data_IF_838373882766
#
_entry.id   IF_838373882766
#
_cell.length_a   1.000
_cell.length_b   1.000
_cell.length_c   1.000
_cell.angle_alpha   90.00
_cell.angle_beta   90.00
_cell.angle_gamma   90.00
#
_symmetry.space_group_name_H-M   'P 1'
#
loop_
_entity.id
_entity.type
_entity.pdbx_description
1 polymer ?
#
# COMPACT_ATOMS: atom_id res chain seq x y z
N UNK A 1 69.02 2.29 -27.75
CA UNK A 1 67.67 1.21 -28.73
C UNK A 1 66.75 1.06 -27.27
N UNK A 2 65.52 1.08 -28.01
CA UNK A 2 64.44 0.33 -28.29
C UNK A 2 63.87 -0.48 -27.42
N UNK A 3 62.65 -0.44 -26.89
CA UNK A 3 61.14 -0.16 -27.40
C UNK A 3 60.24 -0.39 -26.03
N UNK A 4 59.14 -0.14 -25.85
CA UNK A 4 57.86 -0.60 -25.21
C UNK A 4 57.55 -1.27 -24.48
N UNK A 5 56.49 -1.95 -23.86
CA UNK A 5 55.33 -2.33 -24.15
C UNK A 5 54.39 -1.93 -22.93
N UNK A 6 53.54 -1.12 -22.94
CA UNK A 6 51.89 -0.73 -22.82
C UNK A 6 51.31 -2.29 -22.24
N UNK A 7 50.78 -2.17 -20.99
CA UNK A 7 49.82 -2.92 -20.55
C UNK A 7 48.73 -2.80 -19.93
N UNK A 8 47.37 -1.70 -20.62
CA UNK A 8 46.30 -1.27 -19.81
C UNK A 8 45.40 -2.29 -19.79
N UNK A 9 44.86 -2.66 -18.91
CA UNK A 9 43.57 -3.79 -18.44
C UNK A 9 42.85 -2.87 -18.01
N UNK A 10 41.74 -2.22 -17.91
CA UNK A 10 40.56 -1.78 -17.35
C UNK A 10 39.96 -3.09 -16.30
N UNK A 11 40.18 -2.65 -14.90
CA UNK A 11 38.98 -3.59 -14.29
C UNK A 11 37.67 -3.18 -14.28
N UNK A 12 37.27 -3.49 -15.92
CA UNK A 12 35.69 -3.60 -15.78
C UNK A 12 35.02 -4.58 -14.97
N UNK A 13 34.46 -4.00 -14.05
CA UNK A 13 33.54 -4.57 -12.89
C UNK A 13 32.33 -5.10 -13.93
N UNK A 14 32.02 -6.42 -13.89
CA UNK A 14 31.44 -7.05 -14.60
C UNK A 14 29.68 -6.21 -14.46
N UNK A 15 29.38 -5.46 -16.02
CA UNK A 15 27.76 -5.22 -15.96
C UNK A 15 27.06 -6.49 -15.29
N UNK A 16 26.15 -5.73 -14.22
CA UNK A 16 25.09 -6.25 -13.88
C UNK A 16 24.19 -7.05 -14.83
N UNK A 17 24.00 -8.47 -15.27
CA UNK A 17 23.19 -8.94 -15.88
C UNK A 17 21.61 -9.11 -15.33
N UNK A 18 20.86 -8.52 -16.37
CA UNK A 18 19.39 -8.64 -15.55
C UNK A 18 19.08 -9.88 -14.78
N UNK A 19 19.16 -10.12 -13.34
CA UNK A 19 18.63 -11.23 -12.86
C UNK A 19 17.40 -10.73 -12.89
N UNK A 20 16.55 -11.70 -13.61
CA UNK A 20 14.96 -11.78 -13.35
C UNK A 20 14.90 -12.17 -11.77
N UNK A 21 15.26 -11.47 -10.88
CA UNK A 21 14.85 -11.55 -9.41
C UNK A 21 13.81 -11.22 -9.38
N UNK A 22 12.61 -12.48 -9.22
CA UNK A 22 11.46 -11.94 -9.04
C UNK A 22 10.80 -10.95 -8.34
N UNK A 23 10.56 -9.70 -9.01
CA UNK A 23 10.02 -8.31 -8.39
C UNK A 23 9.08 -8.43 -7.67
N UNK A 24 9.47 -8.91 -6.15
CA UNK A 24 8.24 -8.85 -5.41
C UNK A 24 7.01 -7.97 -5.38
N UNK A 25 6.18 -8.40 -5.94
CA UNK A 25 5.06 -7.68 -6.22
C UNK A 25 4.89 -6.35 -5.12
N UNK A 26 5.37 -5.35 -5.68
CA UNK A 26 5.32 -4.39 -4.72
C UNK A 26 3.68 -3.62 -4.64
N UNK A 27 3.48 -3.82 -3.52
CA UNK A 27 2.10 -3.38 -2.61
C UNK A 27 1.42 -2.41 -3.53
N UNK A 28 0.90 -1.67 -4.02
CA UNK A 28 0.52 -1.15 -5.28
C UNK A 28 0.26 -0.35 -3.92
N UNK A 29 1.18 1.24 -3.51
CA UNK A 29 1.07 2.10 -2.47
C UNK A 29 -0.50 2.76 -3.11
N UNK A 30 -1.24 2.83 -2.39
CA UNK A 30 -2.43 4.05 -2.05
C UNK A 30 -2.26 5.02 -2.31
N UNK A 31 -2.73 6.04 -2.92
CA UNK A 31 -2.39 6.83 -2.56
C UNK A 31 -3.33 7.98 -1.58
N UNK A 32 -2.04 8.83 -1.01
CA UNK A 32 -2.08 9.15 0.50
C UNK A 32 -4.00 9.91 0.16
N UNK A 33 -4.27 10.16 -0.43
CA UNK A 33 -5.70 10.97 -1.24
C UNK A 33 -6.59 9.34 -0.99
N UNK A 34 -6.54 8.44 -1.53
CA UNK A 34 -7.64 7.43 -1.02
C UNK A 34 -7.85 7.13 0.28
N UNK A 35 -6.61 6.91 0.80
CA UNK A 35 -6.38 6.16 2.16
C UNK A 35 -6.98 7.68 3.23
N UNK A 36 -6.88 8.61 3.05
CA UNK A 36 -7.25 9.81 3.52
C UNK A 36 -9.01 9.41 3.57
N UNK A 37 -8.94 9.30 2.53
CA UNK A 37 -10.94 9.19 2.06
C UNK A 37 -11.35 7.80 2.84
N UNK A 38 -10.93 6.86 2.34
CA UNK A 38 -11.13 5.45 3.50
C UNK A 38 -11.37 5.88 4.69
N UNK A 39 -10.11 6.40 5.08
CA UNK A 39 -10.05 7.09 7.18
C UNK A 39 -11.36 7.97 7.46
N UNK A 40 -11.85 8.39 6.57
CA UNK A 40 -12.81 9.46 7.15
C UNK A 40 -14.29 8.70 6.53
N UNK A 41 -14.60 7.84 6.07
CA UNK A 41 -15.54 6.98 5.94
C UNK A 41 -15.44 5.97 6.60
N UNK A 42 -14.93 5.34 7.10
CA UNK A 42 -14.18 4.50 8.69
C UNK A 42 -15.02 5.65 9.78
N UNK A 43 -14.27 6.45 10.02
CA UNK A 43 -14.90 7.37 10.96
C UNK A 43 -16.15 7.90 10.99
N UNK A 44 -17.02 7.87 9.87
CA UNK A 44 -18.13 8.64 9.78
C UNK A 44 -19.09 7.39 10.12
N UNK A 45 -18.74 6.23 9.67
CA UNK A 45 -20.21 5.54 10.10
C UNK A 45 -19.14 3.93 10.83
N UNK A 46 -18.38 4.71 11.88
CA UNK A 46 -18.09 3.99 13.00
C UNK A 46 -18.16 2.52 12.95
N UNK A 47 -16.96 2.37 11.68
CA UNK A 47 -16.52 0.67 11.69
C UNK A 47 -16.10 0.01 12.62
N UNK A 48 -15.60 1.07 14.05
CA UNK A 48 -14.95 0.66 14.79
C UNK A 48 -16.05 -0.12 16.44
N UNK A 49 -17.44 0.41 15.82
CA UNK A 49 -18.52 0.16 16.90
C UNK A 49 -18.47 0.31 18.01
N UNK A 50 -17.81 1.49 18.68
CA UNK A 50 -17.26 1.88 19.71
C UNK A 50 -18.80 2.46 20.31
N UNK A 51 -19.90 3.28 19.31
CA UNK A 51 -20.98 4.07 19.96
C UNK A 51 -22.52 3.18 20.54
N UNK A 52 -22.34 1.83 19.50
CA UNK A 52 -23.54 0.96 19.69
C UNK A 52 -23.20 -0.21 19.55
N UNK A 53 -23.30 -0.99 20.40
CA UNK A 53 -23.13 -2.73 20.45
C UNK A 53 -24.32 -3.28 19.19
N UNK A 54 -23.64 -3.57 18.57
CA UNK A 54 -24.43 -3.63 16.59
C UNK A 54 -25.17 -5.05 16.77
N UNK A 55 -26.42 -5.64 16.71
CA UNK A 55 -26.88 -6.44 16.81
C UNK A 55 -26.43 -7.72 15.90
N UNK A 56 -25.88 -6.59 14.73
CA UNK A 56 -25.00 -7.72 13.97
C UNK A 56 -23.45 -6.76 13.37
N UNK A 57 -22.45 -7.57 14.06
CA UNK A 57 -21.35 -6.22 13.88
C UNK A 57 -20.62 -6.84 12.45
N UNK A 58 -21.17 -8.03 12.13
CA UNK A 58 -20.21 -8.15 10.54
C UNK A 58 -20.77 -7.59 9.41
N UNK A 59 -21.99 -7.83 9.55
CA UNK A 59 -23.00 -7.27 8.31
C UNK A 59 -22.60 -5.21 7.90
N UNK A 60 -22.85 -5.00 9.49
CA UNK A 60 -22.30 -3.54 9.32
C UNK A 60 -20.95 -3.14 8.73
N UNK A 61 -20.01 -3.82 9.45
CA UNK A 61 -18.67 -3.93 8.51
C UNK A 61 -18.76 -3.48 7.46
N UNK A 62 -19.11 -5.09 6.47
CA UNK A 62 -19.58 -5.50 5.71
C UNK A 62 -20.08 -4.31 4.95
N UNK A 63 -21.19 -3.63 4.85
CA UNK A 63 -21.98 -2.32 4.39
C UNK A 63 -20.75 -0.97 4.24
N UNK A 64 -20.21 -0.99 5.38
CA UNK A 64 -19.38 0.02 5.56
C UNK A 64 -18.19 0.15 4.81
N UNK A 65 -17.72 -1.18 4.09
CA UNK A 65 -16.66 -1.44 3.77
C UNK A 65 -17.17 -1.60 1.87
N UNK A 66 -18.48 -1.39 2.11
CA UNK A 66 -19.32 -1.58 0.40
C UNK A 66 -19.37 0.15 0.40
N UNK A 67 -19.63 0.87 1.11
CA UNK A 67 -19.55 2.63 1.14
C UNK A 67 -18.51 2.77 0.56
N UNK A 68 -17.27 2.70 1.19
CA UNK A 68 -15.97 2.48 0.66
C UNK A 68 -15.05 2.52 -0.32
N UNK A 69 -15.80 1.43 -0.71
CA UNK A 69 -15.41 0.54 -2.52
C UNK A 69 -16.43 1.93 -3.50
N UNK A 70 -17.41 1.93 -3.26
CA UNK A 70 -18.54 3.10 -4.12
C UNK A 70 -17.94 4.38 -4.03
N UNK A 71 -17.31 5.04 -2.91
CA UNK A 71 -17.00 6.21 -2.64
C UNK A 71 -15.82 5.98 -3.31
N UNK A 72 -14.67 5.40 -3.50
CA UNK A 72 -13.41 5.45 -4.31
C UNK A 72 -13.72 5.12 -5.42
N UNK A 73 -14.29 4.24 -6.00
CA UNK A 73 -14.63 4.08 -7.56
C UNK A 73 -15.64 5.59 -8.34
N UNK A 74 -16.37 5.87 -7.68
CA UNK A 74 -17.27 7.21 -7.86
C UNK A 74 -15.62 8.42 -7.45
N UNK A 75 -15.01 8.91 -7.05
CA UNK A 75 -14.01 9.80 -6.56
C UNK A 75 -12.66 9.99 -7.59
N UNK A 76 -11.88 8.48 -7.33
CA UNK A 76 -10.89 8.21 -7.87
C UNK A 76 -10.72 7.50 -9.35
N UNK A 77 -12.03 6.70 -9.55
CA UNK A 77 -12.24 5.89 -10.46
C UNK A 77 -11.13 4.22 -10.28
N UNK A 78 -11.17 4.05 -9.20
CA UNK A 78 -10.23 3.05 -8.25
C UNK A 78 -10.87 1.84 -7.78
N UNK A 79 -11.15 0.46 -8.46
CA UNK A 79 -11.72 -0.72 -8.47
C UNK A 79 -10.41 -1.18 -7.13
N UNK A 80 -11.18 -1.10 -6.06
CA UNK A 80 -10.10 -1.85 -4.59
C UNK A 80 -11.06 -2.92 -4.24
N UNK A 81 -10.83 -4.16 -4.17
CA UNK A 81 -11.50 -5.03 -3.21
C UNK A 81 -11.90 -4.46 -1.55
N UNK A 82 -12.79 -5.03 -1.30
CA UNK A 82 -13.22 -4.88 0.35
C UNK A 82 -11.99 -5.53 1.05
N UNK A 83 -11.38 -6.55 0.81
CA UNK A 83 -10.72 -7.25 1.39
C UNK A 83 -8.94 -6.75 1.07
N UNK A 84 -8.78 -6.04 0.20
CA UNK A 84 -7.57 -5.09 0.21
C UNK A 84 -7.95 -3.84 1.37
N UNK A 85 -9.09 -3.21 1.31
CA UNK A 85 -9.32 -2.31 2.38
C UNK A 85 -9.56 -2.35 3.73
N UNK A 86 -9.99 -3.79 3.91
CA UNK A 86 -9.83 -4.30 5.18
C UNK A 86 -8.18 -4.62 5.87
N UNK A 87 -7.03 -5.16 4.92
CA UNK A 87 -6.22 -5.46 5.20
C UNK A 87 -5.36 -3.98 5.13
N UNK A 88 -5.61 -3.11 4.49
CA UNK A 88 -5.28 -1.39 4.82
C UNK A 88 -5.54 -1.05 5.86
N UNK A 89 -7.06 -0.95 6.35
CA UNK A 89 -7.41 -0.64 7.87
C UNK A 89 -6.46 -1.32 8.72
N UNK A 90 -6.40 -2.65 8.59
CA UNK A 90 -5.42 -3.02 9.87
C UNK A 90 -3.94 -2.92 9.56
N UNK A 91 -3.24 -2.33 8.98
CA UNK A 91 -1.82 -2.18 8.55
C UNK A 91 -2.38 -0.23 9.08
N UNK A 92 -3.17 0.70 9.51
CA UNK A 92 -3.28 1.69 9.28
C UNK A 92 -3.39 1.51 10.87
N UNK A 93 -4.03 0.61 11.03
CA UNK A 93 -4.70 0.76 12.81
C UNK A 93 -3.12 0.12 13.57
N UNK A 94 -2.49 -0.39 13.32
CA UNK A 94 -1.40 -1.25 13.36
C UNK A 94 -0.31 -0.51 13.77
N UNK A 95 -0.53 0.47 13.02
CA UNK A 95 0.92 1.39 13.13
C UNK A 95 0.59 2.86 14.46
N UNK A 96 1.30 2.46 14.99
CA UNK A 96 1.00 3.45 16.70
C UNK A 96 1.61 4.84 16.49
N UNK A 97 0.22 5.54 16.61
CA UNK A 97 0.26 7.22 16.79
C UNK A 97 1.84 7.90 17.28
N UNK A 98 2.55 6.85 17.73
CA UNK A 98 3.66 7.64 18.33
C UNK A 98 5.19 7.59 17.98
N UNK A 99 5.17 7.12 16.29
CA UNK A 99 6.12 7.08 15.18
C UNK A 99 6.77 8.04 14.85
N UNK A 100 5.63 9.15 14.69
CA UNK A 100 5.80 10.38 14.52
C UNK A 100 6.67 11.66 15.16
N UNK A 101 7.26 11.49 16.35
CA UNK A 101 8.15 12.05 17.13
C UNK A 101 9.47 12.18 16.97
#
# INVERSE_FOLDING_TARGET
MAEKISGSSVEESPEPQPTTSQRRYKATNMAFEEIVEIVSILRREDYDGKKEPYTQPNMLKDKIMSSVVTALEAKFGTKRSKEQLRKQWSDIKSREPEQYW
#
